data_IF_667477671238
#
_entry.id   IF_667477671238
#
_cell.length_a   1.000
_cell.length_b   1.000
_cell.length_c   1.000
_cell.angle_alpha   90.00
_cell.angle_beta   90.00
_cell.angle_gamma   90.00
#
_symmetry.space_group_name_H-M   'P 1'
#
loop_
_entity.id
_entity.type
_entity.pdbx_description
1 polymer ?
#
# COMPACT_ATOMS: atom_id res chain seq x y z
N UNK A 1 -9.94 -7.51 -61.41
CA UNK A 1 -10.71 -8.25 -60.07
C UNK A 1 -10.02 -8.69 -59.08
N UNK A 2 -9.43 -8.76 -58.15
CA UNK A 2 -10.23 -8.35 -56.55
C UNK A 2 -9.51 -7.38 -55.85
N UNK A 3 -9.75 -6.45 -54.73
CA UNK A 3 -9.35 -5.84 -54.03
C UNK A 3 -9.77 -6.38 -52.22
N UNK A 4 -8.41 -7.02 -52.12
CA UNK A 4 -8.46 -7.22 -50.77
C UNK A 4 -8.78 -6.39 -49.96
N UNK A 5 -9.90 -5.87 -49.22
CA UNK A 5 -10.30 -5.20 -48.43
C UNK A 5 -9.94 -6.04 -46.77
N UNK A 6 -8.64 -5.53 -46.39
CA UNK A 6 -8.84 -5.91 -45.06
C UNK A 6 -9.79 -4.58 -44.02
N UNK A 7 -10.86 -5.36 -43.84
CA UNK A 7 -11.44 -4.86 -42.40
C UNK A 7 -10.81 -5.10 -41.24
N UNK A 8 -10.13 -3.75 -40.95
CA UNK A 8 -9.57 -3.34 -39.24
C UNK A 8 -11.02 -3.89 -38.71
N UNK A 9 -11.14 -4.62 -38.14
CA UNK A 9 -12.41 -4.80 -36.90
C UNK A 9 -12.17 -3.76 -35.36
N UNK A 10 -13.46 -3.17 -35.88
CA UNK A 10 -13.20 -1.77 -35.19
C UNK A 10 -13.48 -2.63 -33.45
N UNK A 11 -12.40 -2.44 -32.49
CA UNK A 11 -13.02 -2.99 -30.81
C UNK A 11 -14.30 -2.79 -30.22
N UNK A 12 -14.93 -3.99 -30.06
CA UNK A 12 -16.42 -4.13 -29.63
C UNK A 12 -16.66 -2.57 -28.79
N UNK A 13 -17.54 -2.60 -29.08
CA UNK A 13 -18.22 -1.11 -27.55
C UNK A 13 -18.52 -1.39 -26.67
N UNK A 14 -18.26 -2.95 -25.63
CA UNK A 14 -18.23 -3.20 -24.63
C UNK A 14 -17.03 -3.82 -24.26
N UNK A 15 -16.10 -3.48 -25.00
CA UNK A 15 -14.29 -3.48 -24.37
C UNK A 15 -13.82 -2.50 -23.75
N UNK A 16 -14.38 -1.26 -25.00
CA UNK A 16 -14.16 0.00 -24.09
C UNK A 16 -14.49 0.28 -22.99
N UNK A 17 -16.15 0.51 -22.79
CA UNK A 17 -17.02 0.71 -21.32
C UNK A 17 -15.93 -0.65 -20.20
N UNK A 18 -15.23 -1.63 -20.77
CA UNK A 18 -14.57 -2.04 -19.80
C UNK A 18 -13.22 -1.71 -19.27
N UNK A 19 -12.70 -1.21 -20.10
CA UNK A 19 -11.38 -0.74 -20.31
C UNK A 19 -11.44 0.98 -19.07
N UNK A 20 -12.61 1.75 -19.48
CA UNK A 20 -13.10 2.86 -18.76
C UNK A 20 -13.25 2.32 -17.63
N UNK A 21 -13.67 1.25 -17.13
CA UNK A 21 -14.49 0.73 -15.48
C UNK A 21 -12.97 0.16 -15.11
N UNK A 22 -12.38 -0.28 -15.56
CA UNK A 22 -11.11 -0.58 -15.01
C UNK A 22 -10.43 0.72 -14.32
N UNK A 23 -9.79 1.24 -15.52
CA UNK A 23 -9.32 2.33 -15.12
C UNK A 23 -10.25 3.69 -14.04
N UNK A 24 -10.97 3.61 -14.05
CA UNK A 24 -11.96 4.19 -12.48
C UNK A 24 -12.08 3.89 -11.58
N UNK A 25 -11.74 2.01 -11.37
CA UNK A 25 -11.48 1.47 -9.83
C UNK A 25 -10.06 1.86 -10.01
N UNK A 26 -9.04 1.58 -10.50
CA UNK A 26 -7.74 1.77 -10.51
C UNK A 26 -7.87 3.28 -9.64
N UNK A 27 -8.33 4.25 -10.29
CA UNK A 27 -7.97 5.61 -9.61
C UNK A 27 -8.57 5.81 -8.21
N UNK A 28 -9.33 4.98 -8.11
CA UNK A 28 -10.28 5.14 -6.77
C UNK A 28 -9.71 4.42 -6.06
N UNK A 29 -9.06 3.28 -6.23
CA UNK A 29 -8.16 2.65 -5.33
C UNK A 29 -7.18 3.30 -5.31
N UNK A 30 -6.34 3.78 -5.67
CA UNK A 30 -4.77 4.82 -5.66
C UNK A 30 -5.09 5.55 -5.06
N UNK A 31 -6.67 6.62 -4.99
CA UNK A 31 -6.71 7.62 -3.96
C UNK A 31 -7.10 7.57 -2.79
N UNK A 32 -7.62 6.20 -2.19
CA UNK A 32 -8.24 5.15 -1.18
C UNK A 32 -6.90 5.25 -0.16
N UNK A 33 -5.62 4.34 -1.17
CA UNK A 33 -4.06 4.39 -0.63
C UNK A 33 -3.73 5.74 -0.21
N UNK A 34 -3.65 6.52 -1.53
CA UNK A 34 -2.83 7.87 -0.76
C UNK A 34 -3.11 8.74 0.38
N UNK A 35 -4.93 8.36 0.35
CA UNK A 35 -5.72 8.89 1.67
C UNK A 35 -5.21 8.55 3.20
N UNK A 36 -5.12 7.03 3.02
CA UNK A 36 -4.73 6.20 3.95
C UNK A 36 -3.85 6.56 4.31
N UNK A 37 -2.50 6.95 3.12
CA UNK A 37 -0.95 7.05 3.52
C UNK A 37 -0.92 8.56 4.28
N UNK A 38 -2.01 9.23 4.26
CA UNK A 38 -2.06 11.14 4.44
C UNK A 38 -1.26 11.67 3.90
N UNK A 39 -1.56 11.68 2.08
CA UNK A 39 -1.17 12.54 0.67
C UNK A 39 -2.00 13.72 1.32
N UNK A 40 -1.17 14.73 1.26
CA UNK A 40 -1.61 16.37 1.21
C UNK A 40 -2.18 16.40 0.64
N UNK A 41 -1.99 15.89 -0.82
CA UNK A 41 -3.14 16.46 -2.13
C UNK A 41 -3.09 15.64 -2.97
N UNK A 42 -4.16 14.44 -2.98
CA UNK A 42 -4.55 12.96 -3.21
C UNK A 42 -4.34 12.98 -4.92
N UNK A 43 -5.38 14.57 -5.43
CA UNK A 43 -6.12 14.47 -6.50
C UNK A 43 -4.56 14.53 -7.41
N UNK A 44 -3.73 15.51 -6.88
CA UNK A 44 -2.46 15.53 -8.08
C UNK A 44 -1.70 14.41 -7.94
N UNK A 45 -1.49 13.93 -6.62
CA UNK A 45 -0.59 12.32 -6.97
C UNK A 45 -0.89 11.41 -7.59
N UNK A 46 -2.74 11.41 -7.61
CA UNK A 46 -3.36 10.23 -8.56
C UNK A 46 -2.96 9.84 -9.86
N UNK A 47 -2.59 11.45 -9.79
CA UNK A 47 -2.42 11.57 -11.89
C UNK A 47 -1.34 10.97 -11.96
N UNK A 48 -0.34 11.08 -10.87
CA UNK A 48 1.23 10.89 -11.14
C UNK A 48 1.48 9.55 -10.80
N UNK A 49 0.68 8.74 -9.68
CA UNK A 49 0.95 7.36 -9.62
C UNK A 49 -0.20 6.60 -10.74
N UNK A 50 -0.77 6.82 -10.97
CA UNK A 50 -1.69 6.22 -12.11
C UNK A 50 -1.31 6.48 -13.43
N UNK A 51 0.02 6.90 -13.48
CA UNK A 51 0.81 6.96 -14.61
C UNK A 51 1.76 5.68 -14.40
N UNK A 52 2.07 5.79 -13.45
CA UNK A 52 3.30 4.63 -13.01
C UNK A 52 2.84 3.15 -12.10
N UNK A 53 1.70 3.23 -13.21
CA UNK A 53 1.03 1.62 -12.23
C UNK A 53 0.04 1.21 -13.36
N UNK A 54 -0.01 -0.10 -13.42
CA UNK A 54 -1.20 -0.97 -14.67
C UNK A 54 -1.84 -1.72 -13.85
N UNK A 55 -2.63 -2.76 -14.32
CA UNK A 55 -3.81 -3.58 -13.54
C UNK A 55 -3.42 -4.72 -14.16
N UNK A 56 -3.10 -5.68 -13.70
CA UNK A 56 -2.93 -7.21 -14.07
C UNK A 56 -4.27 -7.59 -14.72
N UNK A 57 -4.00 -8.65 -14.94
CA UNK A 57 -5.52 -9.97 -15.24
C UNK A 57 -6.19 -10.60 -14.34
N UNK A 58 -5.36 -10.09 -13.08
CA UNK A 58 -6.03 -10.40 -11.74
C UNK A 58 -6.21 -9.60 -10.93
N UNK A 59 -6.80 -8.30 -11.76
CA UNK A 59 -7.04 -7.10 -10.80
C UNK A 59 -6.18 -6.55 -9.93
N UNK A 60 -4.93 -6.83 -10.07
CA UNK A 60 -4.06 -6.13 -8.94
C UNK A 60 -3.30 -4.57 -9.93
N UNK A 61 -3.06 -4.14 -8.73
CA UNK A 61 -2.37 -2.44 -9.42
C UNK A 61 -0.60 -2.63 -8.88
N UNK A 62 -0.05 -2.82 -10.08
CA UNK A 62 1.65 -3.00 -9.98
C UNK A 62 1.85 -1.81 -10.36
N UNK A 63 3.05 -1.69 -9.96
CA UNK A 63 3.89 -0.36 -10.15
C UNK A 63 4.75 -0.87 -11.80
N UNK A 64 5.19 0.32 -12.43
CA UNK A 64 5.88 0.24 -13.71
C UNK A 64 6.92 1.09 -13.53
N UNK A 65 7.62 0.57 -14.54
CA UNK A 65 9.41 1.59 -14.88
C UNK A 65 8.78 2.54 -15.70
N UNK A 66 9.65 3.49 -16.00
CA UNK A 66 9.27 4.66 -17.24
C UNK A 66 9.21 4.15 -18.86
N UNK A 67 9.95 2.42 -18.32
CA UNK A 67 9.67 2.06 -19.92
C UNK A 67 8.52 1.05 -19.97
N UNK A 68 7.42 0.96 -19.10
CA UNK A 68 5.99 0.17 -19.17
C UNK A 68 6.58 -1.32 -18.43
N UNK A 69 7.47 -1.40 -18.25
CA UNK A 69 7.85 -2.93 -17.70
C UNK A 69 7.68 -3.15 -16.24
N UNK A 70 6.65 -4.05 -15.39
CA UNK A 70 6.59 -3.94 -14.38
C UNK A 70 7.95 -3.97 -13.36
N UNK A 71 7.91 -3.05 -12.34
CA UNK A 71 8.55 -3.10 -11.34
C UNK A 71 8.81 -4.29 -10.17
N UNK A 72 10.33 -4.92 -10.37
CA UNK A 72 10.52 -5.66 -8.91
C UNK A 72 10.55 -5.00 -7.62
N UNK A 73 9.70 -5.61 -7.02
CA UNK A 73 10.40 -5.23 -5.41
C UNK A 73 11.05 -6.07 -4.66
N UNK A 74 10.76 -6.13 -3.46
CA UNK A 74 11.99 -6.30 -2.72
C UNK A 74 12.64 -7.85 -2.40
N UNK A 75 12.30 -9.16 -3.87
CA UNK A 75 12.34 -9.79 -3.72
C UNK A 75 12.66 -10.46 -5.81
N UNK A 76 13.34 -11.33 -6.40
CA UNK A 76 13.32 -11.63 -7.38
C UNK A 76 12.10 -11.81 -8.10
N UNK A 77 11.43 -12.53 -7.65
CA UNK A 77 9.77 -12.78 -8.13
C UNK A 77 8.47 -12.07 -7.89
N UNK A 78 9.17 -10.94 -6.89
CA UNK A 78 8.26 -10.09 -6.58
C UNK A 78 7.66 -8.83 -6.95
N UNK A 79 6.84 -8.72 -7.56
CA UNK A 79 6.26 -7.21 -7.93
C UNK A 79 5.71 -6.59 -7.36
N UNK A 80 6.49 -5.15 -7.41
CA UNK A 80 5.75 -4.19 -6.86
C UNK A 80 4.85 -3.53 -6.82
N UNK A 81 3.54 -3.69 -5.80
CA UNK A 81 2.34 -3.15 -5.53
C UNK A 81 2.42 -1.64 -5.60
N UNK A 82 1.47 -1.23 -5.66
CA UNK A 82 0.76 0.27 -5.89
C UNK A 82 1.14 0.90 -4.41
N UNK A 83 0.34 0.04 -2.81
CA UNK A 83 1.10 0.66 -1.91
C UNK A 83 2.78 1.07 -1.57
N UNK A 84 3.46 -0.06 -2.01
CA UNK A 84 5.12 0.21 -1.65
C UNK A 84 5.35 1.11 -2.87
N UNK A 85 5.06 1.45 -3.70
CA UNK A 85 5.14 2.66 -4.79
C UNK A 85 4.79 3.94 -3.76
N UNK A 86 3.74 4.29 -3.41
CA UNK A 86 3.28 5.18 -2.21
C UNK A 86 4.26 5.45 -1.67
N UNK A 87 4.57 4.35 -0.84
CA UNK A 87 5.16 4.01 0.46
C UNK A 87 6.80 4.47 -0.11
N UNK A 88 7.56 4.13 -1.03
CA UNK A 88 8.56 4.88 -1.77
C UNK A 88 8.98 6.14 -1.81
N UNK A 89 7.27 6.75 -2.29
CA UNK A 89 6.69 8.22 -2.94
C UNK A 89 6.88 9.01 -1.94
N UNK A 90 6.30 8.62 -0.31
CA UNK A 90 6.28 9.10 0.88
C UNK A 90 8.25 9.47 1.38
N UNK A 91 8.81 7.72 1.29
CA UNK A 91 10.25 8.18 1.50
C UNK A 91 11.24 9.40 1.03
N UNK A 92 10.49 9.10 -0.58
CA UNK A 92 11.75 10.08 -1.56
C UNK A 92 11.11 11.46 -1.67
N UNK A 93 10.20 11.89 -1.08
CA UNK A 93 9.11 13.22 -1.22
C UNK A 93 8.36 12.76 0.02
N UNK A 94 8.87 13.06 1.38
CA UNK A 94 7.98 13.42 2.69
C UNK A 94 7.23 14.21 2.53
N UNK A 95 7.46 16.06 1.73
CA UNK A 95 6.61 17.20 1.88
C UNK A 95 5.50 17.01 1.43
N UNK A 96 5.31 15.50 0.41
CA UNK A 96 4.03 15.98 -0.58
C UNK A 96 2.98 14.71 0.35
N UNK A 97 3.56 14.29 1.52
CA UNK A 97 2.63 13.51 2.57
C UNK A 97 2.54 14.31 4.01
N UNK A 98 1.38 14.26 4.39
CA UNK A 98 1.56 14.67 5.71
C UNK A 98 2.23 13.96 6.85
N UNK A 99 2.86 14.62 7.49
CA UNK A 99 3.95 13.68 8.24
C UNK A 99 2.56 13.35 9.77
N UNK A 100 2.40 12.19 9.31
CA UNK A 100 1.37 11.17 10.00
C UNK A 100 3.13 10.06 10.28
N UNK A 101 3.16 10.65 11.45
CA UNK A 101 4.41 9.90 12.12
C UNK A 101 4.03 7.90 11.70
N UNK A 102 4.65 7.39 10.89
CA UNK A 102 4.58 6.30 10.19
C UNK A 102 3.49 5.58 11.50
N UNK A 103 2.76 4.58 11.50
CA UNK A 103 2.11 3.63 12.24
C UNK A 103 3.69 2.67 12.02
N UNK A 104 5.15 2.90 12.75
CA UNK A 104 5.82 2.27 12.33
C UNK A 104 5.81 0.58 11.92
N UNK A 105 6.68 0.29 10.31
CA UNK A 105 7.03 -0.74 9.77
C UNK A 105 7.01 -1.87 10.84
N UNK A 106 5.95 -2.76 11.35
CA UNK A 106 6.22 -3.82 12.52
C UNK A 106 7.17 -5.07 11.78
N UNK A 107 8.18 -4.77 11.46
CA UNK A 107 9.32 -5.76 11.67
C UNK A 107 9.28 -6.11 13.21
N UNK A 108 8.92 -6.81 13.29
CA UNK A 108 8.88 -7.01 14.78
C UNK A 108 7.58 -6.84 15.83
N UNK A 109 6.43 -6.75 15.10
CA UNK A 109 5.35 -7.37 16.18
C UNK A 109 5.73 -8.80 16.11
N UNK A 110 5.52 -9.58 18.03
CA UNK A 110 5.55 -10.27 18.31
C UNK A 110 4.70 -10.82 18.04
N UNK A 111 4.24 -12.21 17.43
CA UNK A 111 3.26 -12.73 16.60
C UNK A 111 2.30 -12.81 17.56
N UNK A 112 2.62 -12.82 19.23
CA UNK A 112 1.85 -12.88 20.28
C UNK A 112 1.55 -11.53 21.39
N UNK A 113 1.22 -10.62 21.40
CA UNK A 113 1.03 -9.32 22.12
C UNK A 113 1.30 -10.02 23.69
N UNK A 114 2.54 -9.45 24.16
CA UNK A 114 2.50 -9.94 25.78
C UNK A 114 1.65 -9.48 27.04
N UNK A 115 0.79 -8.16 26.76
CA UNK A 115 0.02 -7.74 27.13
C UNK A 115 -1.37 -8.21 27.03
N UNK A 116 -1.47 -8.69 26.01
CA UNK A 116 -2.98 -9.27 26.08
C UNK A 116 -3.17 -10.60 26.94
N UNK A 117 -4.54 -10.25 27.45
CA UNK A 117 -5.11 -12.09 28.07
C UNK A 117 -4.75 -12.80 27.11
N UNK A 118 -4.69 -14.30 28.35
CA UNK A 118 -4.62 -15.77 27.36
C UNK A 118 -3.28 -16.45 27.43
N UNK A 119 -3.34 -17.42 26.29
CA UNK A 119 -1.60 -17.53 26.04
C UNK A 119 -0.54 -16.49 25.57
N UNK A 120 -1.06 -15.93 25.15
CA UNK A 120 0.20 -14.66 24.82
C UNK A 120 0.45 -14.11 26.37
N UNK A 121 0.05 -14.21 27.46
CA UNK A 121 0.47 -13.18 27.89
C UNK A 121 1.66 -13.77 29.10
N UNK A 122 3.19 -13.10 28.98
CA UNK A 122 4.03 -13.10 29.55
C UNK A 122 5.00 -11.63 30.74
N UNK A 123 4.39 -11.72 32.24
CA UNK A 123 5.36 -10.78 32.65
C UNK A 123 6.62 -10.09 32.16
N UNK A 124 7.07 -10.97 32.00
CA UNK A 124 8.68 -11.04 31.93
C UNK A 124 9.19 -10.35 30.72
N UNK A 125 8.36 -10.69 29.64
CA UNK A 125 8.39 -10.34 28.02
C UNK A 125 7.75 -8.84 28.02
N UNK A 126 6.61 -8.30 29.13
CA UNK A 126 6.21 -6.72 29.31
C UNK A 126 7.92 -6.26 29.68
N UNK A 127 7.47 -6.72 31.16
CA UNK A 127 9.03 -5.70 31.63
C UNK A 127 10.44 -5.67 30.35
N UNK A 128 10.77 -6.78 29.68
CA UNK A 128 11.71 -6.86 29.01
C UNK A 128 11.35 -5.69 27.92
N UNK A 129 10.06 -5.66 26.96
CA UNK A 129 9.76 -4.71 26.11
C UNK A 129 9.64 -3.36 26.65
N UNK A 130 9.20 -3.28 28.02
CA UNK A 130 9.29 -1.57 28.25
C UNK A 130 10.49 -1.27 28.57
N UNK A 131 11.35 -1.84 28.86
CA UNK A 131 12.61 -1.25 28.92
C UNK A 131 13.61 -1.46 27.93
N UNK A 132 13.19 -1.91 26.99
CA UNK A 132 13.98 -1.99 25.34
C UNK A 132 13.22 -1.09 24.47
N UNK A 133 11.83 -0.92 24.58
CA UNK A 133 11.26 -0.02 23.39
C UNK A 133 10.08 0.31 23.95
N UNK A 134 10.07 1.04 24.97
CA UNK A 134 8.86 1.69 25.58
C UNK A 134 7.80 2.23 24.63
N UNK A 135 8.15 2.27 23.78
CA UNK A 135 6.94 3.46 22.60
C UNK A 135 6.11 2.22 22.20
N UNK A 136 6.73 0.80 22.19
CA UNK A 136 5.75 -0.49 21.26
C UNK A 136 5.12 -1.16 22.67
N UNK A 137 5.81 -0.86 23.91
CA UNK A 137 4.89 -1.53 25.02
C UNK A 137 4.01 -0.65 25.37
N UNK A 138 3.67 0.89 25.26
CA UNK A 138 2.45 1.40 25.13
C UNK A 138 1.63 1.26 23.96
N UNK A 139 2.12 1.19 22.71
CA UNK A 139 1.09 0.77 21.96
C UNK A 139 0.58 -0.77 22.02
N UNK A 140 1.60 -2.14 22.57
CA UNK A 140 0.94 -3.69 22.47
C UNK A 140 -0.31 -3.25 23.37
N UNK A 141 -0.02 -2.27 24.96
CA UNK A 141 -0.77 -2.48 26.08
C UNK A 141 -1.80 -1.39 25.89
N UNK A 142 -1.93 -0.62 24.94
CA UNK A 142 -3.51 0.25 24.68
C UNK A 142 -3.77 -0.72 23.64
N UNK A 143 -3.21 -1.95 22.69
CA UNK A 143 -4.19 -3.03 21.64
C UNK A 143 -5.07 -4.00 22.47
N UNK A 144 -4.16 -4.13 24.05
CA UNK A 144 -4.63 -5.16 24.67
C UNK A 144 -5.46 -4.60 26.18
N UNK A 145 -6.11 -3.34 25.84
CA UNK A 145 -7.43 -2.83 26.76
C UNK A 145 -6.40 -1.95 28.23
N UNK A 146 -5.26 -2.20 28.33
CA UNK A 146 -4.66 -1.37 29.29
C UNK A 146 -3.79 -0.73 29.13
N UNK A 147 -3.89 0.82 29.72
CA UNK A 147 -3.47 1.70 29.67
C UNK A 147 -2.04 2.18 30.28
N UNK A 148 -1.14 2.16 30.10
CA UNK A 148 -0.19 2.05 31.20
C UNK A 148 1.02 3.28 31.56
N UNK A 149 -0.53 4.46 31.00
CA UNK A 149 -0.59 5.43 31.91
C UNK A 149 0.65 5.98 32.24
N UNK A 150 1.75 6.11 31.30
CA UNK A 150 3.07 7.00 31.76
C UNK A 150 3.92 6.60 32.93
N UNK A 151 4.85 6.16 33.29
CA UNK A 151 6.00 5.95 34.22
C UNK A 151 6.76 6.76 33.64
#
# INVERSE_FOLDING_TARGET
MTTETTTAAAPAASEIDYKHAVEAMKARAIRAELERQGAKDPESLEALIAKQTTVNERGEILAVTGHGAIRVGNGPDYNMGCAELIAEFAKERPGLFVSKAEPAETKGRPQRNPFQAGPGFSMTEQMVLIKSNPKLAEQLAFEAGLNLGVL
#
